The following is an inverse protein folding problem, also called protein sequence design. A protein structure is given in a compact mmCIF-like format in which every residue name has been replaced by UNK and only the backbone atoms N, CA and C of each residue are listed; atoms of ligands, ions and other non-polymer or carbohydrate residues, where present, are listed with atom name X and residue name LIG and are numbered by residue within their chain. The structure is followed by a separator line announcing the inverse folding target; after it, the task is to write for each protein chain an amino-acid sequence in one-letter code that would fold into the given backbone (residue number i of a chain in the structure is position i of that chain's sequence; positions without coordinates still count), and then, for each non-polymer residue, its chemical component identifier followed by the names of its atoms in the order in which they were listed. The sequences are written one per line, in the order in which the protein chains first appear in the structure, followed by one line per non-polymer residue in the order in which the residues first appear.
data_IF_125198461933
#
_entry.id   IF_125198461933
#
_cell.length_a   1.000
_cell.length_b   1.000
_cell.length_c   1.000
_cell.angle_alpha   90.00
_cell.angle_beta   90.00
_cell.angle_gamma   90.00
#
_symmetry.space_group_name_H-M   'P 1'
#
loop_
_entity.id
_entity.type
_entity.pdbx_description
1 polymer ?
#
# COMPACT_ATOMS: atom_id res chain seq x y z
N UNK A 1 -8.05 -2.19 -0.86
CA UNK A 1 -7.66 -3.28 -1.42
C UNK A 1 -7.58 -4.19 -2.88
N UNK A 2 -6.36 -4.21 -3.62
CA UNK A 2 -6.86 -4.98 -4.94
C UNK A 2 -5.35 -5.91 -5.23
N UNK A 3 -5.14 -6.46 -6.06
CA UNK A 3 -4.06 -7.20 -6.64
C UNK A 3 -2.80 -6.14 -7.53
N UNK A 4 -1.37 -6.04 -7.52
CA UNK A 4 -0.96 -5.62 -8.36
C UNK A 4 -1.52 -5.69 -9.48
N UNK A 5 -1.24 -4.70 -10.74
CA UNK A 5 -1.99 -4.94 -12.12
C UNK A 5 -3.39 -4.38 -12.04
N UNK A 6 -4.34 -4.43 -11.26
CA UNK A 6 -5.61 -4.15 -11.35
C UNK A 6 -5.98 -2.74 -12.09
N UNK A 7 -4.99 -1.74 -12.18
CA UNK A 7 -5.16 -0.42 -12.76
C UNK A 7 -5.45 0.64 -11.82
N UNK A 8 -5.57 0.50 -10.61
CA UNK A 8 -5.31 1.38 -9.58
C UNK A 8 -5.54 2.87 -9.80
N UNK A 9 -3.83 2.24 -9.69
CA UNK A 9 -3.05 3.71 -10.15
C UNK A 9 -3.29 4.64 -10.90
N UNK A 10 -4.00 3.85 -12.22
CA UNK A 10 -3.76 4.64 -13.86
C UNK A 10 -5.23 5.39 -13.65
N UNK A 11 -5.80 4.69 -13.27
CA UNK A 11 -7.54 5.33 -12.92
C UNK A 11 -7.13 6.27 -11.85
N UNK A 12 -6.63 6.20 -10.52
CA UNK A 12 -6.82 7.17 -9.90
C UNK A 12 -5.59 8.73 -10.58
N UNK A 13 -4.83 8.30 -10.97
CA UNK A 13 -3.48 9.17 -12.33
C UNK A 13 -4.91 10.22 -13.48
N UNK A 14 -5.85 9.26 -14.20
CA UNK A 14 -6.72 9.13 -14.97
C UNK A 14 -7.70 10.15 -14.53
N UNK A 15 -8.51 9.87 -13.24
CA UNK A 15 -9.08 10.77 -12.50
C UNK A 15 -8.88 12.28 -12.18
N UNK A 16 -7.25 12.23 -11.48
CA UNK A 16 -6.84 13.47 -11.03
C UNK A 16 -6.49 14.02 -12.14
N UNK A 17 -6.17 13.66 -13.54
CA UNK A 17 -6.06 14.95 -14.54
C UNK A 17 -7.21 14.47 -15.09
N UNK A 18 -8.56 14.68 -15.13
CA UNK A 18 -9.50 14.47 -15.62
C UNK A 18 -10.20 15.97 -14.76
N UNK A 19 -10.39 15.86 -13.69
CA UNK A 19 -10.56 16.76 -12.73
C UNK A 19 -9.66 18.06 -12.14
N UNK A 20 -8.45 18.01 -12.80
CA UNK A 20 -7.80 19.11 -12.75
C UNK A 20 -6.81 19.45 -10.97
N UNK A 21 -7.06 17.61 -10.51
CA UNK A 21 -6.58 17.28 -8.72
C UNK A 21 -5.03 17.19 -9.08
N UNK A 22 -4.35 17.77 -8.27
CA UNK A 22 -2.83 17.71 -8.16
C UNK A 22 -2.53 16.23 -7.48
N UNK A 23 -1.98 15.61 -7.94
CA UNK A 23 -1.98 13.98 -7.63
C UNK A 23 -0.33 13.90 -6.95
N UNK A 24 0.03 13.56 -5.92
CA UNK A 24 1.30 13.07 -5.47
C UNK A 24 0.92 11.14 -5.23
N UNK A 25 1.89 10.46 -5.79
CA UNK A 25 1.91 8.95 -5.82
C UNK A 25 3.28 8.62 -4.82
N UNK A 26 2.83 7.99 -3.38
CA UNK A 26 3.83 7.71 -2.97
C UNK A 26 3.80 5.67 -2.87
N UNK A 27 5.37 5.54 -3.21
CA UNK A 27 4.85 4.07 -3.05
C UNK A 27 5.81 3.26 -1.63
N UNK A 28 5.35 2.75 -1.05
CA UNK A 28 5.64 2.18 0.33
C UNK A 28 6.48 0.63 -0.16
N UNK A 29 7.51 0.46 0.95
CA UNK A 29 8.06 -1.18 1.17
C UNK A 29 8.68 -1.28 2.38
N UNK A 30 9.39 -2.47 2.31
CA UNK A 30 9.44 -2.82 3.65
C UNK A 30 10.42 -2.11 4.53
N UNK A 31 10.77 -1.47 4.09
CA UNK A 31 12.03 -0.46 4.54
C UNK A 31 11.59 0.98 4.57
N UNK A 32 9.93 1.11 4.61
CA UNK A 32 9.63 2.27 4.36
C UNK A 32 9.36 2.88 5.96
N UNK A 33 9.96 3.55 6.42
CA UNK A 33 9.15 4.35 7.68
C UNK A 33 8.79 5.70 8.02
N UNK A 34 8.31 5.68 9.56
CA UNK A 34 7.45 7.09 9.21
C UNK A 34 8.18 8.33 9.26
N UNK A 35 9.89 8.46 9.02
CA UNK A 35 10.84 9.66 8.88
C UNK A 35 10.24 9.88 7.16
N UNK A 36 10.59 8.39 6.43
CA UNK A 36 10.00 8.54 5.06
C UNK A 36 8.53 9.33 4.50
N UNK A 37 7.42 8.61 5.26
CA UNK A 37 6.45 9.70 5.15
C UNK A 37 6.31 11.06 5.51
N UNK A 38 6.48 11.17 6.07
CA UNK A 38 7.03 12.71 7.20
C UNK A 38 7.62 13.57 5.55
N UNK A 39 8.72 12.81 5.53
CA UNK A 39 9.62 13.99 4.37
C UNK A 39 8.55 13.70 2.58
N UNK A 40 7.81 12.16 2.49
CA UNK A 40 7.40 12.63 1.00
C UNK A 40 5.96 13.39 1.59
N UNK A 41 5.26 13.24 2.16
CA UNK A 41 3.96 14.48 2.75
C UNK A 41 4.57 15.64 2.66
N UNK A 42 5.76 15.82 2.68
CA UNK A 42 6.08 17.83 3.68
C UNK A 42 5.94 18.81 2.30
N UNK A 43 5.91 18.27 0.87
CA UNK A 43 5.83 19.20 0.11
C UNK A 43 4.29 19.61 -0.66
N UNK A 44 3.56 17.67 -0.90
CA UNK A 44 2.16 18.52 -1.06
C UNK A 44 1.15 18.88 -0.15
N UNK A 45 1.75 18.47 1.38
CA UNK A 45 1.01 19.42 2.87
C UNK A 45 1.23 20.71 2.32
N UNK A 46 2.54 21.28 2.09
CA UNK A 46 3.09 22.43 1.97
C UNK A 46 2.28 23.76 1.03
N UNK A 47 2.34 22.82 -0.44
CA UNK A 47 1.22 22.93 -1.19
C UNK A 47 -0.19 23.63 -1.28
N UNK A 48 -0.81 21.98 -0.82
CA UNK A 48 -2.32 22.40 0.08
C UNK A 48 -2.65 23.77 0.98
N UNK A 49 -1.79 23.87 1.68
CA UNK A 49 -1.62 25.15 2.61
C UNK A 49 -1.73 26.13 1.90
N UNK A 50 -0.58 26.66 1.10
CA UNK A 50 -0.61 27.73 0.47
C UNK A 50 -1.78 27.98 -0.60
N UNK A 51 -2.37 26.81 -1.02
CA UNK A 51 -3.59 26.53 -2.28
C UNK A 51 -4.92 26.76 -1.86
N UNK A 52 -5.58 26.79 -1.03
CA UNK A 52 -6.70 26.23 -0.33
C UNK A 52 -7.93 26.02 -1.56
N UNK A 53 -7.55 26.80 -2.79
CA UNK A 53 -8.48 26.72 -3.24
C UNK A 53 -8.63 25.55 -4.70
N UNK A 54 -7.60 25.07 -4.26
CA UNK A 54 -6.74 23.75 -4.94
C UNK A 54 -7.09 22.50 -4.47
N UNK A 55 -7.16 21.21 -4.50
CA UNK A 55 -7.85 19.80 -4.35
C UNK A 55 -6.23 19.06 -4.59
N UNK A 56 -5.49 18.40 -3.39
CA UNK A 56 -4.57 17.66 -3.72
C UNK A 56 -4.54 16.52 -3.14
N UNK A 57 -4.70 15.42 -4.42
CA UNK A 57 -4.99 13.51 -3.72
C UNK A 57 -3.66 13.44 -3.46
N UNK A 58 -3.40 12.70 -2.16
CA UNK A 58 -2.29 11.76 -1.80
C UNK A 58 -2.66 10.38 -1.78
N UNK A 59 -1.97 9.76 -3.26
CA UNK A 59 -2.03 7.91 -2.97
C UNK A 59 -0.57 7.63 -2.57
N UNK A 60 -1.53 6.78 -1.27
CA UNK A 60 -0.31 5.80 -0.79
C UNK A 60 -0.22 4.30 -1.36
N UNK A 61 0.62 3.91 -2.08
CA UNK A 61 0.33 2.40 -2.64
C UNK A 61 1.03 1.23 -1.69
N UNK A 62 0.78 0.14 -1.93
CA UNK A 62 1.19 -1.00 -0.90
C UNK A 62 1.04 -0.77 0.82
N UNK A 63 0.65 0.40 1.23
CA UNK A 63 0.90 1.03 2.52
C UNK A 63 1.16 -0.33 4.06
N UNK A 64 0.55 -1.69 3.21
CA UNK A 64 0.89 -2.60 4.41
C UNK A 64 2.14 -3.38 4.06
N UNK A 65 2.86 -3.06 3.36
CA UNK A 65 4.34 -3.75 3.43
C UNK A 65 5.37 -3.32 4.39
N UNK A 66 4.90 -1.93 5.17
CA UNK A 66 5.67 -1.73 5.85
C UNK A 66 5.40 -1.66 7.50
N UNK A 67 6.41 -1.76 8.21
CA UNK A 67 5.81 -1.91 9.48
C UNK A 67 5.22 -0.80 10.11
N UNK A 68 5.30 -0.05 9.63
CA UNK A 68 4.94 1.56 10.27
C UNK A 68 3.20 1.79 9.85
N UNK A 69 1.95 0.61 10.06
CA UNK A 69 0.63 0.68 9.80
C UNK A 69 0.26 1.24 10.86
N UNK A 70 0.64 1.93 12.05
CA UNK A 70 0.25 2.65 12.75
C UNK A 70 0.40 4.17 12.34
N UNK A 71 1.30 4.38 11.44
CA UNK A 71 1.02 5.72 11.06
C UNK A 71 0.03 6.14 9.74
N UNK A 72 0.67 5.22 8.74
CA UNK A 72 -0.53 4.77 7.67
C UNK A 72 -2.30 5.05 8.22
N UNK A 73 -2.41 4.54 9.41
CA UNK A 73 -3.29 4.50 9.86
C UNK A 73 -3.66 5.88 10.48
N UNK A 74 -3.67 6.68 11.28
CA UNK A 74 -2.79 7.86 11.63
C UNK A 74 -3.78 8.83 10.15
N UNK A 75 -2.43 8.32 9.08
CA UNK A 75 -2.43 9.69 7.52
C UNK A 75 -4.26 9.34 7.16
N UNK A 76 -4.46 7.86 6.76
CA UNK A 76 -5.54 7.75 6.64
C UNK A 76 -7.31 7.55 7.17
N UNK A 77 -7.11 7.25 8.57
CA UNK A 77 -8.50 7.28 9.36
C UNK A 77 -8.21 8.79 10.35
N UNK A 78 -6.74 9.39 10.98
CA UNK A 78 -7.30 10.36 11.44
C UNK A 78 -6.98 11.79 10.86
N UNK A 79 -6.26 11.75 9.49
CA UNK A 79 -6.01 12.49 8.51
C UNK A 79 -4.90 13.49 9.11
N UNK A 80 -4.04 12.99 9.97
CA UNK A 80 -2.92 13.79 10.77
C UNK A 80 -1.79 12.22 10.14
N UNK A 81 -0.54 13.46 10.94
CA UNK A 81 0.59 12.63 11.04
C UNK A 81 1.67 13.51 12.45
N UNK A 82 2.07 12.18 13.49
CA UNK A 82 1.96 12.52 14.50
C UNK A 82 1.75 13.69 15.34
N UNK A 83 0.52 14.05 15.01
CA UNK A 83 -0.93 14.67 15.87
C UNK A 83 -1.06 15.72 15.07
N UNK A 84 -0.01 16.33 13.84
CA UNK A 84 -0.68 17.48 12.85
C UNK A 84 -1.37 16.71 12.09
N UNK A 85 -2.71 17.87 12.37
CA UNK A 85 -3.49 17.20 11.06
C UNK A 85 -3.15 18.38 9.58
N UNK A 86 -3.96 17.19 8.75
CA UNK A 86 -3.73 18.03 7.24
C UNK A 86 -4.59 19.01 6.91
N UNK A 87 -4.55 19.99 6.04
CA UNK A 87 -5.36 20.41 5.40
C UNK A 87 -6.62 20.06 5.05
N UNK A 88 -7.64 20.67 4.84
CA UNK A 88 -8.93 20.04 4.32
C UNK A 88 -9.44 19.99 3.14
N UNK A 89 -8.34 20.39 2.22
CA UNK A 89 -8.40 20.43 0.73
C UNK A 89 -7.38 19.08 0.43
N UNK A 90 -6.85 18.39 0.88
CA UNK A 90 -5.89 17.30 0.97
C UNK A 90 -6.64 15.58 1.11
N UNK A 91 -7.20 15.69 0.16
CA UNK A 91 -7.44 13.91 0.04
C UNK A 91 -6.58 12.85 -0.10
N UNK A 92 -6.65 11.78 0.63
CA UNK A 92 -5.69 10.80 1.09
C UNK A 92 -6.46 9.27 1.07
N UNK A 93 -5.90 8.99 -0.20
CA UNK A 93 -6.52 7.60 -0.89
C UNK A 93 -4.93 6.30 -0.06
N UNK A 94 -5.38 5.27 -0.14
CA UNK A 94 -4.30 4.22 0.29
C UNK A 94 -4.88 2.95 -0.50
N UNK A 95 -3.43 2.31 -1.07
CA UNK A 95 -3.77 0.87 -1.49
C UNK A 95 -3.23 0.03 -1.11
N UNK A 96 -3.50 -1.52 -0.56
CA UNK A 96 -3.35 -2.26 0.01
C UNK A 96 -3.22 -3.81 -0.69
N UNK A 97 -1.78 -4.50 -0.47
CA UNK A 97 -1.87 -5.82 -0.70
C UNK A 97 -2.68 -7.19 0.10
N UNK A 98 -3.21 -7.69 -0.41
CA UNK A 98 -4.36 -8.75 0.13
C UNK A 98 -3.95 -9.83 0.81
N UNK A 99 -3.91 -9.92 1.98
CA UNK A 99 -3.35 -11.08 2.87
C UNK A 99 -3.66 -12.48 2.19
N UNK A 100 -2.79 -13.20 1.67
CA UNK A 100 -3.06 -14.29 0.80
C UNK A 100 -2.38 -15.48 1.14
N UNK A 101 -2.38 -16.44 1.83
CA UNK A 101 -1.57 -17.17 2.32
C UNK A 101 -0.62 -18.23 0.63
N UNK A 102 0.01 -18.26 0.44
CA UNK A 102 0.88 -19.36 -0.71
C UNK A 102 0.17 -21.04 -0.55
N UNK A 103 -0.12 -21.06 -1.62
CA UNK A 103 -0.72 -22.71 -1.73
C UNK A 103 0.41 -23.14 -2.29
N UNK A 104 0.75 -24.16 -1.51
CA UNK A 104 2.14 -24.57 -2.17
C UNK A 104 1.77 -25.71 -2.27
N UNK A 105 2.54 -26.25 -3.47
CA UNK A 105 2.33 -27.64 -4.59
C UNK A 105 3.14 -28.36 -3.82
N UNK A 106 3.19 -29.40 -4.22
CA UNK A 106 3.87 -30.75 -3.42
C UNK A 106 5.68 -30.41 -4.12
N UNK A 107 5.50 -29.79 -5.03
CA UNK A 107 6.99 -29.08 -5.94
C UNK A 107 7.41 -28.04 -5.13
N UNK A 108 6.85 -26.76 -4.60
CA UNK A 108 7.07 -26.42 -3.99
C UNK A 108 7.95 -26.15 -2.56
N UNK A 109 7.12 -27.45 -1.92
CA UNK A 109 7.37 -28.04 -0.46
C UNK A 109 8.83 -28.78 -0.88
N UNK A 110 9.45 -29.55 -1.80
CA UNK A 110 10.19 -30.11 -2.30
C UNK A 110 11.24 -28.79 -2.24
N UNK A 111 11.06 -27.93 -3.05
CA UNK A 111 12.11 -26.76 -2.88
C UNK A 111 12.59 -26.30 -1.94
N UNK A 112 11.16 -25.72 -1.45
CA UNK A 112 11.54 -25.46 0.46
C UNK A 112 12.69 -26.08 1.42
N UNK A 113 12.55 -27.15 1.00
CA UNK A 113 13.19 -28.41 2.10
C UNK A 113 14.85 -28.20 1.40
N UNK A 114 14.65 -27.85 0.13
CA UNK A 114 16.46 -27.63 -0.72
C UNK A 114 16.83 -26.55 -0.59
N UNK A 115 16.02 -25.41 -0.29
CA UNK A 115 16.25 -24.32 0.04
C UNK A 115 16.64 -24.16 1.96
N UNK A 116 15.94 -24.88 2.66
CA UNK A 116 16.81 -24.55 4.23
C UNK A 116 17.46 -25.87 4.25
N UNK A 117 17.82 -26.42 3.64
CA UNK A 117 19.13 -27.35 3.92
C UNK A 117 20.50 -26.66 3.67
N UNK A 118 20.28 -25.32 2.34
CA UNK A 118 21.57 -25.13 1.92
C UNK A 118 21.64 -23.33 2.79
N UNK A 119 20.39 -22.89 2.88
CA UNK A 119 20.00 -21.46 3.83
C UNK A 119 19.35 -21.90 4.99
N UNK A 120 19.41 -21.52 6.28
CA UNK A 120 19.08 -21.72 7.33
C UNK A 120 17.97 -20.60 7.00
N UNK A 121 16.64 -20.49 7.68
CA UNK A 121 15.88 -19.66 7.43
C UNK A 121 15.72 -18.92 9.27
N UNK A 122 15.98 -17.62 9.31
CA UNK A 122 16.06 -16.90 10.29
C UNK A 122 14.74 -16.17 10.48
N UNK A 123 14.14 -16.29 11.83
CA UNK A 123 12.48 -15.23 11.49
C UNK A 123 12.76 -14.44 13.23
N UNK A 124 12.53 -13.45 12.94
CA UNK A 124 12.79 -12.40 14.06
C UNK A 124 11.78 -12.80 14.87
N UNK A 125 10.79 -12.98 14.73
CA UNK A 125 9.74 -13.27 15.70
C UNK A 125 8.42 -14.45 15.15
N UNK A 126 7.76 -14.80 15.71
CA UNK A 126 6.21 -15.38 14.84
C UNK A 126 5.36 -14.56 13.97
N UNK A 127 5.62 -13.85 13.52
CA UNK A 127 5.12 -12.76 13.11
C UNK A 127 5.71 -12.50 11.56
N UNK A 128 7.03 -12.60 11.54
CA UNK A 128 7.70 -12.51 10.15
C UNK A 128 7.67 -14.46 9.71
N UNK A 129 7.56 -15.22 10.67
CA UNK A 129 7.54 -16.31 10.17
C UNK A 129 6.14 -16.49 9.49
N UNK A 130 4.82 -15.90 10.21
CA UNK A 130 4.00 -16.47 8.95
C UNK A 130 3.88 -15.53 7.99
N UNK A 131 4.30 -13.90 8.12
CA UNK A 131 4.39 -12.97 7.08
C UNK A 131 5.45 -13.71 5.71
N UNK A 132 6.40 -14.79 5.77
CA UNK A 132 6.49 -15.72 4.71
C UNK A 132 6.42 -16.63 3.84
N UNK A 133 5.12 -17.16 4.55
CA UNK A 133 3.90 -17.51 4.48
C UNK A 133 2.97 -17.21 3.43
N UNK A 134 3.11 -16.02 3.16
CA UNK A 134 1.90 -15.22 2.31
C UNK A 134 2.62 -15.09 1.08
N UNK A 135 2.16 -15.18 0.27
CA UNK A 135 2.10 -14.29 -1.29
C UNK A 135 2.53 -13.07 -1.58
N UNK A 136 2.59 -11.85 -0.93
CA UNK A 136 2.78 -10.75 -0.86
C UNK A 136 3.25 -10.78 1.47
N UNK A 137 4.75 -10.22 1.30
CA UNK A 137 5.13 -10.13 2.34
C UNK A 137 4.19 -8.78 3.27
N UNK A 138 3.24 -8.84 3.98
CA UNK A 138 2.03 -8.08 4.55
C UNK A 138 1.99 -7.94 5.98
N UNK A 139 1.98 -6.70 6.81
CA UNK A 139 1.28 -6.67 7.73
C UNK A 139 0.03 -6.28 8.03
N UNK A 140 -0.85 -7.20 9.25
CA UNK A 140 -1.72 -7.33 9.60
C UNK A 140 -2.05 -5.53 9.51
N UNK A 141 -3.70 -5.60 9.31
CA UNK A 141 -4.27 -3.99 9.18
C UNK A 141 -4.32 -4.12 10.79
N UNK A 142 -4.57 -2.86 11.56
CA UNK A 142 -5.56 -2.44 12.38
C UNK A 142 -6.73 -2.53 12.64
N UNK A 143 -7.78 -2.82 13.23
CA UNK A 143 -9.24 -2.82 13.19
C UNK A 143 -10.14 -1.55 12.57
N UNK A 144 -9.95 -0.85 12.88
CA UNK A 144 -10.06 0.55 12.81
C UNK A 144 -9.86 1.22 11.18
N UNK A 145 -8.66 0.50 10.53
CA UNK A 145 -8.23 0.86 9.03
C UNK A 145 -8.80 -0.60 8.32
N UNK A 146 -9.54 -1.53 8.62
CA UNK A 146 -10.39 -2.64 8.49
C UNK A 146 -11.68 -2.21 7.61
N UNK A 147 -12.37 -1.16 8.34
CA UNK A 147 -13.48 -0.39 7.84
C UNK A 147 -13.36 0.34 6.78
N UNK A 148 -12.89 1.24 6.66
CA UNK A 148 -11.94 1.70 5.33
C UNK A 148 -11.60 0.94 3.95
N UNK A 149 -11.06 -0.55 4.27
CA UNK A 149 -11.10 -1.02 3.38
C UNK A 149 -12.52 -2.16 2.16
N UNK A 150 -12.08 -1.14 0.75
CA UNK A 150 -13.01 -2.26 -0.02
C UNK A 150 -12.29 -2.40 -1.22
N UNK A 151 -12.35 -3.54 -1.43
CA UNK A 151 -11.98 -4.98 -2.56
C UNK A 151 -12.15 -3.83 -3.69
N UNK A 152 -11.44 -3.97 -4.75
CA UNK A 152 -11.18 -3.03 -6.31
C UNK A 152 -11.45 -3.96 -6.85
N UNK A 153 -11.37 -5.80 -6.98
CA UNK A 153 -11.14 -6.31 -7.87
C UNK A 153 -10.15 -6.97 -8.27
N UNK A 154 -9.90 -7.72 -9.05
CA UNK A 154 -9.12 -7.80 -10.33
C UNK A 154 -9.02 -8.14 -11.43
N UNK A 155 -8.30 -7.56 -12.53
CA UNK A 155 -8.18 -7.88 -13.81
C UNK A 155 -8.63 -8.73 -14.80
N UNK A 156 -9.82 -8.65 -15.55
CA UNK A 156 -10.34 -9.87 -16.68
C UNK A 156 -9.04 -10.06 -17.69
N UNK A 157 -8.70 -11.36 -17.79
CA UNK A 157 -8.25 -11.68 -19.21
C UNK A 157 -8.34 -10.87 -19.90
N UNK A 158 -9.78 -10.66 -20.15
CA UNK A 158 -9.71 -9.31 -21.89
C UNK A 158 -9.32 -8.21 -21.70
N UNK A 159 -9.39 -7.93 -20.43
CA UNK A 159 -8.64 -6.07 -20.44
C UNK A 159 -7.21 -6.44 -20.23
N UNK A 160 -6.87 -7.55 -19.63
CA UNK A 160 -5.18 -7.95 -19.68
C UNK A 160 -4.62 -8.01 -20.90
N UNK A 161 -5.37 -8.68 -21.54
CA UNK A 161 -4.82 -8.99 -23.42
C UNK A 161 -4.80 -7.65 -23.81
N UNK A 162 -5.94 -6.38 -23.75
CA UNK A 162 -5.77 -5.34 -24.24
C UNK A 162 -4.42 -4.25 -24.07
N UNK A 163 -4.08 -4.43 -22.44
CA UNK A 163 -3.19 -3.94 -22.20
C UNK A 163 -1.70 -4.22 -22.62
N UNK A 164 -1.48 -5.62 -22.88
CA UNK A 164 -0.15 -6.34 -23.51
C UNK A 164 -0.17 -6.35 -24.82
N UNK A 165 -1.10 -6.10 -26.03
CA UNK A 165 -1.16 -5.97 -26.86
C UNK A 165 -0.43 -4.66 -27.76
#
# INVERSE_FOLDING_TARGET
MGETGCGKTKLLKFMARALQINMTSIDVHGGYTTEHLQRDLEQPLKEAQQHKDQTYLIFLDEINTSPEIGAFKEVVCDHSLKGKAFPDNVVIIAALNPFRKRHKTESDIAEDKEEERNVKKYYADDLDKEMCQLVYRVFPLPKSLQTYVWNFGSLSALDEQQYIA
#
